data_IF_860825973686
#
_entry.id   IF_860825973686
#
_cell.length_a   1.000
_cell.length_b   1.000
_cell.length_c   1.000
_cell.angle_alpha   90.00
_cell.angle_beta   90.00
_cell.angle_gamma   90.00
#
_symmetry.space_group_name_H-M   'P 1'
#
loop_
_entity.id
_entity.type
_entity.pdbx_description
1 polymer ?
#
# COMPACT_ATOMS: atom_id res chain seq x y z
N UNK A 1 -14.76 -72.24 -16.60
CA UNK A 1 -15.92 -71.73 -15.96
C UNK A 1 -15.84 -69.66 -15.04
N UNK A 2 -16.27 -68.82 -16.31
CA UNK A 2 -16.44 -67.84 -15.88
C UNK A 2 -15.33 -67.03 -14.43
N UNK A 3 -14.69 -66.10 -14.75
CA UNK A 3 -13.74 -65.56 -12.91
C UNK A 3 -15.03 -63.99 -13.20
N UNK A 4 -14.39 -62.95 -12.44
CA UNK A 4 -14.71 -61.28 -12.00
C UNK A 4 -14.30 -60.90 -12.80
N UNK A 5 -14.76 -59.57 -13.77
CA UNK A 5 -14.05 -58.73 -14.22
C UNK A 5 -13.92 -57.95 -13.39
N UNK A 6 -12.39 -57.18 -14.09
CA UNK A 6 -11.76 -55.78 -13.00
C UNK A 6 -12.07 -54.74 -13.74
N UNK A 7 -12.97 -53.76 -13.38
CA UNK A 7 -13.38 -52.14 -14.29
C UNK A 7 -12.15 -52.17 -14.38
N UNK A 8 -12.23 -51.02 -15.94
CA UNK A 8 -11.23 -50.75 -15.68
C UNK A 8 -11.73 -49.11 -15.78
N UNK A 9 -11.57 -48.57 -14.22
CA UNK A 9 -12.04 -47.18 -14.16
C UNK A 9 -10.87 -46.40 -15.26
N UNK A 10 -11.20 -45.88 -16.22
CA UNK A 10 -10.75 -44.38 -16.89
C UNK A 10 -10.13 -44.04 -16.39
N UNK A 11 -9.15 -43.43 -16.31
CA UNK A 11 -8.84 -42.10 -15.14
C UNK A 11 -8.81 -40.95 -17.06
N UNK A 12 -10.19 -39.89 -16.43
CA UNK A 12 -9.91 -39.15 -17.05
C UNK A 12 -8.78 -38.11 -17.23
N UNK A 13 -8.33 -37.60 -18.05
CA UNK A 13 -7.28 -36.79 -17.90
C UNK A 13 -7.92 -35.45 -16.97
N UNK A 14 -6.78 -34.85 -16.64
CA UNK A 14 -6.96 -33.62 -16.00
C UNK A 14 -7.32 -32.62 -16.85
N UNK A 15 -6.91 -32.49 -17.90
CA UNK A 15 -7.60 -31.27 -19.24
C UNK A 15 -9.18 -31.52 -19.17
N UNK A 16 -10.18 -32.93 -19.48
CA UNK A 16 -11.45 -32.93 -19.27
C UNK A 16 -12.08 -32.76 -18.41
N UNK A 17 -11.38 -32.85 -17.03
CA UNK A 17 -11.99 -32.10 -15.53
C UNK A 17 -12.04 -30.22 -15.86
N UNK A 18 -11.35 -30.10 -15.97
CA UNK A 18 -10.52 -29.03 -16.05
C UNK A 18 -12.11 -28.15 -17.49
N UNK A 19 -12.01 -28.44 -18.48
CA UNK A 19 -12.99 -28.57 -19.82
C UNK A 19 -14.57 -28.36 -18.94
N UNK A 20 -14.80 -29.71 -18.20
CA UNK A 20 -16.17 -29.33 -17.55
C UNK A 20 -15.96 -28.51 -16.99
N UNK A 21 -15.35 -28.25 -15.70
CA UNK A 21 -15.26 -26.97 -14.70
C UNK A 21 -15.53 -25.56 -15.56
N UNK A 22 -14.92 -25.47 -16.68
CA UNK A 22 -15.31 -24.10 -17.89
C UNK A 22 -16.81 -23.91 -18.43
N UNK A 23 -16.90 -24.96 -18.64
CA UNK A 23 -18.12 -25.18 -18.90
C UNK A 23 -19.50 -25.02 -18.12
N UNK A 24 -19.35 -25.52 -16.94
CA UNK A 24 -20.49 -25.24 -15.81
C UNK A 24 -20.55 -23.42 -15.31
N UNK A 25 -18.86 -23.00 -15.45
CA UNK A 25 -18.67 -21.66 -14.79
C UNK A 25 -19.24 -20.95 -15.66
N UNK A 26 -19.79 -20.80 -17.52
CA UNK A 26 -20.59 -19.67 -18.23
C UNK A 26 -22.05 -20.30 -18.35
N UNK A 27 -22.10 -21.23 -17.32
CA UNK A 27 -23.87 -21.35 -17.33
C UNK A 27 -24.99 -20.63 -16.00
N UNK A 28 -23.64 -20.63 -15.02
CA UNK A 28 -23.84 -19.99 -13.61
C UNK A 28 -24.12 -18.34 -14.11
N UNK A 29 -23.18 -17.80 -14.99
CA UNK A 29 -23.25 -15.96 -15.17
C UNK A 29 -24.36 -15.76 -15.75
N UNK A 30 -24.83 -16.89 -16.50
CA UNK A 30 -26.18 -16.38 -17.69
C UNK A 30 -27.14 -16.46 -16.82
N UNK A 31 -27.49 -17.25 -15.78
CA UNK A 31 -28.74 -17.64 -15.23
C UNK A 31 -28.95 -16.00 -13.68
N UNK A 32 -28.14 -15.51 -13.47
CA UNK A 32 -28.40 -14.14 -12.66
C UNK A 32 -28.99 -13.16 -13.72
N UNK A 33 -28.72 -12.88 -15.13
CA UNK A 33 -28.68 -11.67 -15.82
C UNK A 33 -30.43 -11.77 -16.15
N UNK A 34 -31.34 -12.71 -15.66
CA UNK A 34 -32.54 -13.08 -16.49
C UNK A 34 -33.72 -12.32 -14.71
N UNK A 35 -33.05 -11.61 -13.71
CA UNK A 35 -34.23 -11.30 -12.32
C UNK A 35 -34.24 -10.17 -12.41
N UNK A 36 -33.58 -9.26 -13.07
CA UNK A 36 -34.24 -7.95 -12.75
C UNK A 36 -34.77 -7.45 -14.31
N UNK A 37 -36.05 -7.21 -14.58
CA UNK A 37 -36.80 -6.52 -15.73
C UNK A 37 -38.09 -6.60 -14.82
N UNK A 38 -38.91 -5.18 -14.46
CA UNK A 38 -39.56 -5.39 -13.73
C UNK A 38 -39.78 -3.42 -13.27
N UNK A 39 -40.12 -2.55 -14.11
CA UNK A 39 -40.72 -1.79 -14.30
C UNK A 39 -41.60 -0.46 -13.30
N UNK A 40 -41.12 0.72 -13.41
CA UNK A 40 -41.72 1.51 -13.05
C UNK A 40 -41.80 3.29 -13.52
N UNK A 41 -42.37 3.69 -14.64
CA UNK A 41 -42.00 4.51 -15.15
C UNK A 41 -43.38 5.67 -14.66
N UNK A 42 -42.99 7.06 -14.63
CA UNK A 42 -43.68 8.16 -14.68
C UNK A 42 -42.53 9.28 -14.54
N UNK A 43 -42.84 10.10 -15.32
CA UNK A 43 -43.31 11.12 -16.33
C UNK A 43 -42.39 12.18 -16.80
N UNK A 44 -42.30 12.79 -17.36
CA UNK A 44 -41.38 13.87 -17.74
C UNK A 44 -42.05 15.30 -18.31
N UNK A 45 -41.18 16.30 -18.81
CA UNK A 45 -41.76 17.63 -19.08
C UNK A 45 -40.51 18.58 -19.66
N UNK A 46 -40.15 18.52 -20.47
CA UNK A 46 -39.68 19.95 -21.26
C UNK A 46 -38.22 20.13 -20.95
N UNK A 47 -37.17 20.08 -22.24
CA UNK A 47 -37.36 20.76 -23.34
C UNK A 47 -36.35 22.41 -23.36
N UNK A 48 -35.78 22.37 -23.54
CA UNK A 48 -35.11 23.76 -24.66
C UNK A 48 -34.08 24.28 -24.65
N UNK A 49 -33.74 24.44 -25.87
CA UNK A 49 -31.95 25.03 -26.64
C UNK A 49 -31.71 25.63 -25.70
N UNK A 50 -30.17 26.10 -25.81
CA UNK A 50 -29.06 26.20 -26.73
C UNK A 50 -27.81 26.34 -26.29
N UNK A 51 -26.96 26.40 -27.77
CA UNK A 51 -25.83 26.39 -28.12
C UNK A 51 -25.27 28.09 -27.71
N UNK A 52 -23.92 28.47 -27.57
CA UNK A 52 -23.09 29.24 -28.16
C UNK A 52 -22.00 29.39 -26.73
N UNK A 53 -20.72 28.69 -27.20
CA UNK A 53 -19.85 29.81 -28.02
C UNK A 53 -19.46 30.72 -27.61
N UNK A 54 -18.52 31.31 -26.90
CA UNK A 54 -17.76 32.41 -26.67
C UNK A 54 -16.41 32.96 -26.07
N UNK A 55 -15.50 32.58 -26.97
CA UNK A 55 -14.01 33.19 -26.46
C UNK A 55 -14.00 34.76 -26.38
N UNK A 56 -13.07 35.35 -25.51
CA UNK A 56 -12.90 36.99 -25.48
C UNK A 56 -11.36 36.91 -24.95
N UNK A 57 -10.79 37.39 -24.92
CA UNK A 57 -9.13 37.58 -24.73
C UNK A 57 -9.80 39.66 -24.76
N UNK A 58 -9.10 39.73 -23.39
CA UNK A 58 -8.99 41.29 -23.67
C UNK A 58 -7.85 41.58 -23.03
N UNK A 59 -6.86 42.07 -23.69
CA UNK A 59 -5.71 43.11 -23.24
C UNK A 59 -5.83 44.02 -23.45
N UNK A 60 -5.77 45.07 -22.64
CA UNK A 60 -4.98 46.61 -22.39
C UNK A 60 -4.99 47.42 -21.45
N UNK A 61 -4.17 47.85 -20.42
CA UNK A 61 -4.74 48.73 -19.29
C UNK A 61 -3.16 48.69 -18.82
N UNK A 62 -2.45 49.74 -19.44
CA UNK A 62 -1.14 50.44 -19.01
C UNK A 62 -1.86 51.07 -17.58
N UNK A 63 -0.86 50.60 -16.35
CA UNK A 63 -1.11 52.05 -15.06
C UNK A 63 0.37 52.00 -14.32
N UNK A 64 1.01 53.10 -14.75
CA UNK A 64 2.00 53.32 -13.86
C UNK A 64 2.26 53.81 -12.49
N UNK A 65 2.86 52.75 -11.60
CA UNK A 65 2.80 53.39 -10.37
C UNK A 65 3.93 52.64 -9.21
N UNK A 66 4.99 53.42 -9.10
CA UNK A 66 6.16 53.20 -8.50
C UNK A 66 6.13 53.24 -7.26
N UNK A 67 5.44 51.92 -6.55
CA UNK A 67 5.53 51.89 -4.94
C UNK A 67 6.61 50.35 -5.12
N UNK A 68 7.25 50.48 -3.40
CA UNK A 68 8.21 49.85 -3.08
C UNK A 68 7.65 48.58 -2.89
N UNK A 69 7.45 47.50 -3.82
CA UNK A 69 7.36 46.16 -3.80
C UNK A 69 7.79 45.44 -2.90
N UNK A 70 7.56 45.72 -1.86
CA UNK A 70 7.90 43.90 -0.44
C UNK A 70 8.09 43.22 -1.36
N UNK A 71 9.36 42.57 -1.34
CA UNK A 71 9.72 40.96 -1.82
C UNK A 71 8.80 40.54 -1.40
N UNK A 72 7.55 39.81 -1.85
CA UNK A 72 7.04 38.44 -1.77
C UNK A 72 7.97 37.20 -1.41
N UNK A 73 8.32 36.69 -0.41
CA UNK A 73 8.98 36.13 0.00
C UNK A 73 7.79 35.26 -0.72
N UNK A 74 8.17 34.23 -1.84
CA UNK A 74 7.27 32.95 -2.23
C UNK A 74 7.71 32.30 -0.79
N UNK A 75 6.94 31.98 -0.09
CA UNK A 75 7.03 30.69 1.26
C UNK A 75 7.69 29.73 1.15
N UNK A 76 9.03 29.83 1.19
CA UNK A 76 9.37 28.34 1.65
C UNK A 76 8.80 27.97 2.70
N UNK A 77 8.07 26.36 2.81
CA UNK A 77 7.89 26.01 3.67
C UNK A 77 9.11 26.11 5.06
N UNK A 78 8.40 26.91 5.86
CA UNK A 78 9.27 26.96 7.11
C UNK A 78 9.91 25.41 7.45
N UNK A 79 10.91 25.23 7.50
CA UNK A 79 11.85 24.20 8.10
C UNK A 79 11.68 24.24 9.80
N UNK A 80 11.27 23.27 10.42
CA UNK A 80 11.05 23.40 11.60
C UNK A 80 12.89 22.61 12.08
N UNK A 81 13.87 23.12 12.77
CA UNK A 81 15.13 21.99 13.05
C UNK A 81 14.51 21.20 14.42
N UNK A 82 15.01 19.88 14.23
CA UNK A 82 14.72 19.28 15.26
C UNK A 82 16.24 18.91 15.80
N UNK A 83 16.98 18.53 17.12
CA UNK A 83 18.02 18.08 17.48
C UNK A 83 18.14 17.57 18.60
N UNK A 84 16.84 16.82 19.07
CA UNK A 84 16.53 15.94 20.07
C UNK A 84 15.21 15.43 19.96
N UNK A 85 14.72 14.26 21.24
CA UNK A 85 13.83 13.52 21.25
C UNK A 85 12.50 14.43 21.08
N UNK A 86 11.30 14.91 20.61
CA UNK A 86 10.39 16.09 20.35
C UNK A 86 9.26 15.19 20.42
N UNK A 87 7.88 15.95 20.41
CA UNK A 87 6.89 15.12 20.05
C UNK A 87 6.22 16.43 18.78
N UNK A 88 6.22 16.10 17.69
CA UNK A 88 5.35 16.72 16.91
C UNK A 88 4.30 16.77 16.54
N UNK A 89 3.44 18.31 17.12
CA UNK A 89 2.39 18.25 16.98
C UNK A 89 1.41 18.77 15.71
N UNK A 90 2.17 19.45 15.03
CA UNK A 90 1.84 20.82 13.99
C UNK A 90 1.99 20.10 12.89
N UNK A 91 1.44 20.41 11.67
CA UNK A 91 1.80 19.96 10.24
C UNK A 91 2.88 20.72 9.91
N UNK A 92 4.24 20.02 8.75
CA UNK A 92 5.20 21.04 8.19
C UNK A 92 6.32 19.96 8.02
N UNK A 93 7.51 20.73 8.11
CA UNK A 93 8.35 20.16 7.60
C UNK A 93 9.42 20.18 8.62
N UNK A 94 10.07 19.21 8.73
CA UNK A 94 10.84 19.06 10.05
C UNK A 94 11.97 18.69 9.91
N UNK A 95 13.21 18.66 9.77
CA UNK A 95 14.80 18.59 9.48
C UNK A 95 15.69 17.91 11.00
N UNK A 96 16.21 16.84 10.84
CA UNK A 96 17.19 16.64 12.01
C UNK A 96 18.17 17.29 11.47
N UNK A 97 19.08 17.85 12.61
CA UNK A 97 20.08 19.09 12.57
C UNK A 97 21.14 18.28 12.94
N UNK A 98 21.34 17.02 13.50
CA UNK A 98 22.60 16.45 14.02
C UNK A 98 21.75 14.75 14.34
N UNK A 99 22.77 14.48 14.98
CA UNK A 99 22.49 12.74 15.45
C UNK A 99 21.76 12.81 17.21
N UNK A 100 20.76 11.88 17.39
CA UNK A 100 20.69 11.66 18.84
C UNK A 100 21.39 10.41 19.10
N UNK A 101 21.37 9.94 20.14
CA UNK A 101 22.57 9.01 20.42
C UNK A 101 22.34 8.47 21.64
N UNK A 102 22.36 7.33 21.69
CA UNK A 102 22.02 6.96 23.35
C UNK A 102 21.45 7.00 23.90
N UNK A 103 20.02 7.62 23.58
CA UNK A 103 18.69 7.49 23.96
C UNK A 103 17.94 6.76 24.22
N UNK A 104 17.51 7.13 25.48
CA UNK A 104 16.50 5.52 25.97
C UNK A 104 15.16 6.27 25.38
N UNK A 105 14.67 7.40 24.96
CA UNK A 105 13.42 8.02 24.59
C UNK A 105 13.50 8.82 26.21
N UNK A 106 12.33 9.81 25.99
CA UNK A 106 12.04 10.22 27.15
C UNK A 106 11.31 9.99 28.26
N UNK A 107 11.06 8.51 28.33
CA UNK A 107 10.99 8.15 29.18
C UNK A 107 11.36 6.32 28.84
N UNK A 108 11.72 5.55 30.01
CA UNK A 108 12.62 4.17 29.19
C UNK A 108 11.28 2.91 28.68
N UNK A 109 10.05 3.52 28.16
CA UNK A 109 9.57 2.94 27.40
C UNK A 109 8.72 3.82 26.49
N UNK A 110 9.22 5.17 25.97
CA UNK A 110 8.57 6.07 25.40
C UNK A 110 9.71 6.25 23.86
N UNK A 111 9.01 6.85 23.13
CA UNK A 111 9.53 6.91 21.29
C UNK A 111 10.30 8.18 21.76
N UNK A 112 11.36 8.10 20.82
CA UNK A 112 12.02 9.43 20.83
C UNK A 112 11.40 10.57 19.69
N UNK A 113 11.21 10.30 18.59
CA UNK A 113 10.67 11.22 18.04
C UNK A 113 8.87 10.63 17.76
N UNK A 114 8.29 11.38 18.08
CA UNK A 114 6.79 11.18 18.15
C UNK A 114 5.95 12.43 17.13
N UNK A 115 5.51 12.00 16.17
CA UNK A 115 4.75 12.45 15.20
C UNK A 115 3.13 12.23 15.63
N UNK A 116 2.04 13.78 16.02
CA UNK A 116 1.45 13.34 16.32
C UNK A 116 0.23 14.28 15.46
N UNK A 117 0.43 14.84 14.22
CA UNK A 117 -0.19 15.67 13.14
C UNK A 117 -0.10 14.76 11.89
N UNK A 118 -1.55 15.10 10.86
CA UNK A 118 -0.85 14.66 9.60
C UNK A 118 -0.45 15.62 8.53
N UNK A 119 0.03 15.64 7.36
CA UNK A 119 0.86 16.80 6.76
C UNK A 119 2.39 16.75 7.71
N UNK A 120 2.99 15.64 7.78
CA UNK A 120 4.28 16.20 8.33
C UNK A 120 5.02 15.10 7.66
N UNK A 121 6.05 16.04 7.35
CA UNK A 121 7.46 15.68 6.51
C UNK A 121 8.51 15.77 7.25
N UNK A 122 9.19 14.37 8.34
CA UNK A 122 10.21 14.11 9.11
C UNK A 122 11.46 13.77 8.20
N UNK A 123 12.38 14.31 7.91
CA UNK A 123 13.52 14.15 7.06
C UNK A 123 14.74 14.08 8.39
N UNK A 124 15.35 13.01 8.20
CA UNK A 124 16.29 12.56 8.85
C UNK A 124 17.68 13.46 8.42
N UNK A 125 17.66 14.05 7.24
CA UNK A 125 19.14 14.74 6.60
C UNK A 125 20.33 13.94 6.51
N UNK A 126 20.05 12.52 6.81
CA UNK A 126 20.79 11.68 7.08
C UNK A 126 21.53 11.23 8.51
N UNK A 127 20.85 12.38 9.26
CA UNK A 127 21.58 11.73 10.49
C UNK A 127 20.39 10.56 11.43
N UNK A 128 21.21 10.02 12.29
CA UNK A 128 20.69 8.78 13.19
C UNK A 128 20.55 9.11 14.45
N UNK A 129 18.67 8.02 14.68
CA UNK A 129 18.00 8.27 16.22
C UNK A 129 18.59 6.92 16.46
N UNK A 130 19.02 7.08 17.98
CA UNK A 130 20.34 5.93 17.93
C UNK A 130 19.65 5.56 19.79
N UNK A 131 19.01 4.08 19.87
CA UNK A 131 18.44 4.10 21.23
C UNK A 131 19.43 3.14 21.52
N UNK A 132 19.07 2.59 23.11
CA UNK A 132 19.59 1.57 23.69
C UNK A 132 19.32 0.22 24.05
N UNK A 133 18.39 -0.28 22.94
CA UNK A 133 18.47 -1.63 23.44
C UNK A 133 16.72 -1.82 24.26
N UNK A 134 16.33 -0.98 24.58
CA UNK A 134 15.00 -0.63 25.57
C UNK A 134 13.38 -1.78 24.84
N UNK A 135 13.23 -2.42 26.22
CA UNK A 135 11.51 -2.99 25.38
C UNK A 135 11.13 -1.88 25.10
N UNK A 136 9.90 -2.06 24.22
CA UNK A 136 8.40 -0.92 24.23
C UNK A 136 9.44 0.14 23.68
N UNK A 137 10.07 0.80 23.88
CA UNK A 137 11.31 1.56 22.60
C UNK A 137 10.37 2.10 20.97
N UNK A 138 10.56 3.17 20.85
CA UNK A 138 10.29 3.27 19.19
C UNK A 138 11.38 4.61 19.13
N UNK A 139 11.98 4.58 17.86
CA UNK A 139 13.00 5.60 17.35
C UNK A 139 11.86 6.61 16.79
N UNK A 140 11.36 6.34 15.98
CA UNK A 140 10.45 7.33 15.47
C UNK A 140 9.19 6.85 15.47
N UNK A 141 7.90 7.31 16.09
CA UNK A 141 6.33 6.93 16.06
C UNK A 141 5.42 7.54 15.66
N UNK A 142 4.68 7.24 14.75
CA UNK A 142 3.61 8.10 13.72
C UNK A 142 2.16 7.50 14.11
N UNK A 143 2.00 8.33 14.89
CA UNK A 143 0.26 7.74 15.04
C UNK A 143 -0.45 8.68 16.43
N UNK A 144 -1.87 8.41 16.50
CA UNK A 144 -2.48 8.84 17.57
C UNK A 144 -4.07 8.53 17.96
N UNK A 145 -4.66 9.32 19.05
CA UNK A 145 -5.80 8.57 19.17
C UNK A 145 -7.10 9.46 17.90
N UNK A 146 -6.47 10.15 17.15
CA UNK A 146 -7.12 10.61 16.24
C UNK A 146 -6.31 9.83 14.74
N UNK A 147 -7.20 10.46 13.41
CA UNK A 147 -7.09 9.54 12.34
C UNK A 147 -5.61 10.59 12.17
N UNK A 148 -4.71 10.21 11.42
CA UNK A 148 -3.62 10.89 11.08
C UNK A 148 -2.94 10.51 9.41
N UNK A 149 -3.27 11.36 8.55
CA UNK A 149 -2.99 11.39 7.18
C UNK A 149 -1.87 12.03 6.95
N UNK A 150 -1.07 11.00 5.84
CA UNK A 150 0.15 11.97 4.77
C UNK A 150 1.13 12.59 5.76
N UNK A 151 1.61 11.49 6.32
CA UNK A 151 2.97 11.28 7.30
C UNK A 151 4.09 10.59 6.28
N UNK A 152 5.35 11.59 5.58
CA UNK A 152 6.28 10.75 5.70
C UNK A 152 7.41 11.49 5.92
N UNK A 153 8.14 9.70 6.64
CA UNK A 153 9.23 9.91 7.16
C UNK A 153 10.86 9.70 6.55
N UNK A 154 11.93 10.29 6.28
CA UNK A 154 12.74 9.81 5.31
C UNK A 154 14.08 10.45 5.61
N UNK A 155 15.45 9.56 4.63
CA UNK A 155 16.79 9.86 4.69
C UNK A 155 16.79 9.80 6.25
N UNK A 156 16.80 9.27 6.90
CA UNK A 156 17.00 8.82 8.67
C UNK A 156 17.62 7.33 8.83
N UNK A 157 18.08 7.06 9.74
CA UNK A 157 19.41 5.84 10.43
C UNK A 157 18.31 5.58 11.59
N UNK A 158 17.63 4.74 11.94
CA UNK A 158 17.32 4.20 13.15
C UNK A 158 17.99 3.11 13.98
N UNK A 159 18.37 2.76 14.67
CA UNK A 159 18.85 1.57 15.50
C UNK A 159 19.35 1.75 16.96
N UNK A 160 18.98 0.29 17.28
CA UNK A 160 19.43 0.38 18.78
C UNK A 160 17.36 0.39 19.54
N UNK A 161 16.04 0.22 18.90
CA UNK A 161 15.34 0.24 19.22
C UNK A 161 14.33 -0.88 19.72
N UNK A 162 13.45 -1.16 20.07
CA UNK A 162 12.42 -2.11 20.37
C UNK A 162 12.04 -2.25 18.59
N UNK A 163 11.38 -1.13 18.42
CA UNK A 163 11.07 -0.46 17.13
C UNK A 163 11.37 0.74 16.44
N UNK A 164 12.75 0.54 15.37
CA UNK A 164 13.02 1.78 14.43
C UNK A 164 11.85 2.93 14.36
N UNK A 165 11.33 2.91 13.05
CA UNK A 165 10.05 3.68 13.06
C UNK A 165 9.28 2.65 12.78
N UNK A 166 7.94 3.21 13.21
CA UNK A 166 6.66 2.52 13.49
C UNK A 166 5.40 3.40 13.12
N UNK A 167 4.46 3.19 12.51
CA UNK A 167 3.18 3.71 12.55
C UNK A 167 2.51 2.80 12.66
N UNK A 168 1.22 3.68 13.29
CA UNK A 168 -0.61 2.71 14.10
C UNK A 168 -1.03 4.13 13.86
N UNK A 169 -2.05 3.31 13.04
CA UNK A 169 -3.56 4.54 12.51
C UNK A 169 -3.32 5.54 11.61
N UNK A 170 -2.15 5.25 11.02
CA UNK A 170 -1.89 6.31 9.77
C UNK A 170 -2.72 5.82 8.45
N UNK A 171 -3.39 6.81 7.56
CA UNK A 171 -3.23 6.54 6.60
C UNK A 171 -2.47 7.52 5.49
N UNK A 172 -2.50 6.98 3.86
CA UNK A 172 -1.42 7.72 3.38
C UNK A 172 0.31 7.82 3.73
N UNK A 173 0.80 7.17 4.56
CA UNK A 173 1.79 6.93 5.12
C UNK A 173 3.26 7.26 4.10
N UNK A 174 4.30 7.30 4.38
CA UNK A 174 5.52 7.16 3.00
C UNK A 174 6.56 7.08 3.84
N UNK A 175 7.26 5.62 4.10
CA UNK A 175 8.93 5.14 4.35
C UNK A 175 9.65 5.36 3.27
N UNK A 176 11.07 6.36 3.35
CA UNK A 176 11.65 6.60 2.28
C UNK A 176 13.27 6.44 2.90
N UNK A 177 14.05 5.96 2.14
CA UNK A 177 15.92 5.88 2.47
C UNK A 177 15.75 5.87 3.75
N UNK A 178 15.46 5.10 4.76
CA UNK A 178 15.34 4.71 5.98
C UNK A 178 16.29 3.83 6.02
N UNK A 179 17.14 3.81 7.13
CA UNK A 179 18.30 2.59 7.27
C UNK A 179 17.41 2.18 8.87
N UNK A 180 16.72 1.28 8.83
CA UNK A 180 16.51 0.48 10.34
C UNK A 180 17.26 -0.64 10.08
N UNK A 181 18.04 -0.70 11.16
CA UNK A 181 19.30 -1.69 11.67
C UNK A 181 19.85 -1.72 13.44
N UNK A 182 19.82 -3.39 13.57
CA UNK A 182 20.09 -3.29 15.23
C UNK A 182 18.38 -3.69 15.66
N UNK A 183 17.55 -3.12 15.30
CA UNK A 183 15.68 -3.08 16.30
C UNK A 183 15.12 -4.62 16.18
N UNK A 184 13.96 -4.78 17.17
CA UNK A 184 13.77 -5.66 17.32
C UNK A 184 12.40 -6.05 15.79
N UNK A 185 12.11 -4.63 15.80
CA UNK A 185 11.34 -4.46 14.52
C UNK A 185 11.92 -3.54 13.42
N UNK A 186 12.64 -3.55 12.26
CA UNK A 186 12.77 -2.21 11.95
C UNK A 186 12.08 -1.25 11.63
N UNK A 187 10.81 -1.84 10.46
CA UNK A 187 9.76 -0.94 9.96
C UNK A 187 8.84 -1.56 10.00
N UNK A 188 7.69 -0.84 10.90
CA UNK A 188 6.21 -1.08 11.25
C UNK A 188 5.28 -0.53 10.87
N UNK A 189 4.19 -1.09 10.37
CA UNK A 189 2.99 -0.72 9.53
C UNK A 189 1.86 -1.46 10.23
N UNK A 190 0.95 -0.75 11.04
CA UNK A 190 -0.03 -1.24 12.27
C UNK A 190 -1.26 -0.64 11.38
N UNK A 191 -2.86 -1.27 11.48
CA UNK A 191 -3.83 -0.69 11.71
C UNK A 191 -3.84 0.79 10.54
N UNK A 192 -3.13 0.67 9.26
CA UNK A 192 -2.88 1.55 8.36
C UNK A 192 -3.35 1.16 7.05
N UNK A 193 -3.62 2.65 6.27
CA UNK A 193 -4.09 2.33 4.92
C UNK A 193 -3.20 2.77 4.01
N UNK A 194 -2.85 2.52 2.44
CA UNK A 194 -2.33 3.28 1.75
C UNK A 194 -1.14 3.48 1.76
N UNK A 195 -0.19 2.87 2.89
CA UNK A 195 1.31 3.04 3.08
C UNK A 195 2.38 2.15 2.08
N UNK A 196 3.20 3.40 1.81
CA UNK A 196 4.60 3.12 1.00
C UNK A 196 5.38 3.23 1.44
N UNK A 197 6.25 2.14 1.85
CA UNK A 197 7.56 1.57 2.24
C UNK A 197 8.67 1.39 0.79
N UNK A 198 9.12 2.12 0.71
CA UNK A 198 10.26 2.68 -0.41
C UNK A 198 11.76 3.07 -1.01
N UNK A 199 12.26 1.92 -0.77
CA UNK A 199 14.04 2.28 -1.11
C UNK A 199 14.76 2.27 0.36
N UNK A 200 13.98 1.52 1.79
CA UNK A 200 14.40 1.12 2.79
C UNK A 200 15.55 0.26 3.01
N UNK A 201 16.40 0.22 3.90
CA UNK A 201 17.39 -0.96 4.16
C UNK A 201 16.56 -1.25 5.72
N UNK A 202 16.60 -2.19 5.94
CA UNK A 202 16.14 -3.16 7.42
C UNK A 202 16.97 -4.38 7.15
N UNK A 203 18.37 -3.84 8.17
CA UNK A 203 19.19 -5.09 8.09
C UNK A 203 19.64 -5.50 10.20
N UNK A 204 19.65 -6.81 10.08
CA UNK A 204 19.93 -6.75 11.90
C UNK A 204 19.11 -6.57 12.65
N UNK A 205 18.02 -6.58 12.20
CA UNK A 205 16.69 -6.56 13.27
C UNK A 205 16.56 -8.21 13.27
N UNK A 206 15.31 -8.07 14.47
CA UNK A 206 14.96 -9.62 14.43
C UNK A 206 13.72 -9.59 13.68
N UNK A 207 12.81 -8.73 13.48
CA UNK A 207 11.88 -8.27 12.04
C UNK A 207 12.39 -7.62 11.34
N UNK A 208 12.77 -7.58 10.00
CA UNK A 208 12.81 -6.52 9.08
C UNK A 208 11.64 -5.76 8.71
N UNK A 209 10.86 -5.62 8.21
CA UNK A 209 9.29 -4.77 7.95
C UNK A 209 8.48 -5.90 8.19
N UNK A 210 7.45 -5.24 9.26
CA UNK A 210 6.37 -5.53 9.65
C UNK A 210 5.23 -4.89 9.27
N UNK A 211 4.23 -5.92 8.99
CA UNK A 211 2.96 -5.06 8.23
C UNK A 211 2.02 -6.05 8.85
N UNK A 212 0.96 -5.15 9.63
CA UNK A 212 -0.22 -5.94 10.25
C UNK A 212 -1.66 -5.03 10.25
N UNK A 213 -2.41 -5.96 10.05
CA UNK A 213 -3.55 -5.22 9.99
C UNK A 213 -4.14 -4.62 8.99
N UNK A 214 -3.30 -3.92 8.22
CA UNK A 214 -3.39 -3.39 7.08
C UNK A 214 -4.09 -3.11 5.88
N UNK A 215 -4.08 -2.31 5.16
CA UNK A 215 -4.59 -2.61 3.95
C UNK A 215 -3.73 -1.62 2.29
N UNK A 216 -3.79 -1.74 1.52
CA UNK A 216 -3.21 -1.19 0.53
C UNK A 216 -1.52 -0.48 0.96
N UNK A 217 -0.94 -1.11 1.27
CA UNK A 217 0.60 -1.28 1.91
C UNK A 217 1.52 -1.82 0.48
N UNK A 218 2.38 -1.08 -0.24
CA UNK A 218 3.29 -1.02 -1.18
C UNK A 218 4.69 -0.75 -0.68
N UNK A 219 5.86 -1.85 -0.64
CA UNK A 219 6.41 -2.25 -0.73
C UNK A 219 7.81 -2.64 -1.89
N UNK A 220 8.43 -1.34 -1.94
CA UNK A 220 9.38 -1.43 -3.18
C UNK A 220 10.57 -0.49 -2.87
N UNK A 221 11.58 -1.67 -4.14
CA UNK A 221 12.98 -1.25 -3.59
C UNK A 221 13.63 -1.43 -2.06
N UNK A 222 12.47 -2.25 -1.69
CA UNK A 222 13.70 -2.54 -0.26
C UNK A 222 14.83 -3.26 -0.25
N UNK A 223 15.83 -3.02 0.29
CA UNK A 223 16.73 -3.96 1.11
C UNK A 223 16.56 -4.89 2.35
N UNK A 224 15.90 -5.78 2.30
CA UNK A 224 16.00 -6.72 3.83
C UNK A 224 16.96 -7.63 3.76
N UNK A 225 17.94 -7.55 4.83
CA UNK A 225 18.86 -8.61 4.54
C UNK A 225 19.88 -9.29 6.48
N UNK A 226 19.87 -9.83 6.42
CA UNK A 226 20.54 -10.27 7.65
C UNK A 226 19.90 -10.47 9.09
N UNK A 227 18.53 -10.32 8.75
CA UNK A 227 17.42 -10.15 9.62
C UNK A 227 17.58 -11.29 10.31
N UNK A 228 17.62 -11.60 12.04
CA UNK A 228 17.73 -12.64 13.06
C UNK A 228 16.42 -13.83 13.13
N UNK A 229 15.37 -13.21 12.64
CA UNK A 229 14.09 -13.71 12.67
C UNK A 229 13.82 -13.89 11.14
N UNK A 230 12.84 -13.03 10.66
CA UNK A 230 11.61 -12.88 9.84
C UNK A 230 12.60 -11.25 9.13
N UNK A 231 12.53 -11.90 7.49
CA UNK A 231 12.51 -10.21 6.51
C UNK A 231 11.42 -9.49 6.52
N UNK A 232 10.57 -10.13 6.10
CA UNK A 232 8.97 -8.96 5.72
C UNK A 232 8.15 -10.17 6.32
N UNK A 233 7.24 -9.96 7.59
CA UNK A 233 6.54 -10.41 7.92
C UNK A 233 4.75 -9.54 7.65
N UNK A 234 3.83 -10.23 7.24
CA UNK A 234 2.52 -9.59 6.96
C UNK A 234 1.47 -10.03 7.68
N UNK A 235 0.28 -9.68 7.82
CA UNK A 235 -0.52 -10.96 8.57
C UNK A 235 -1.54 -10.62 7.32
N UNK A 236 -1.51 -11.49 6.45
CA UNK A 236 -1.83 -11.78 5.15
C UNK A 236 -3.58 -11.48 5.06
N UNK A 237 -4.63 -10.88 4.41
CA UNK A 237 -5.74 -10.68 4.78
C UNK A 237 -5.65 -12.41 3.34
N UNK A 238 -6.29 -13.26 4.48
CA UNK A 238 -6.37 -14.84 3.63
C UNK A 238 -8.42 -14.34 3.25
N UNK A 239 -8.13 -15.19 1.94
CA UNK A 239 -10.04 -15.14 1.30
C UNK A 239 -9.94 -16.75 1.36
N UNK A 240 -10.99 -17.05 1.87
CA UNK A 240 -11.41 -18.25 1.71
C UNK A 240 -11.92 -18.85 0.19
N UNK A 241 -11.19 -19.45 -0.64
CA UNK A 241 -12.15 -20.23 -1.85
C UNK A 241 -11.95 -21.37 -2.03
N UNK A 242 -13.02 -21.52 -1.65
CA UNK A 242 -13.74 -23.34 -2.25
C UNK A 242 -12.73 -23.90 -1.18
N UNK A 243 -12.82 -23.77 0.60
CA UNK A 243 -12.28 -24.02 1.85
C UNK A 243 -10.72 -24.29 1.81
N UNK A 244 -10.28 -23.36 0.99
CA UNK A 244 -8.29 -23.04 0.75
C UNK A 244 -8.15 -22.06 0.76
N UNK A 245 -7.69 -21.45 2.10
CA UNK A 245 -7.04 -19.96 2.37
C UNK A 245 -5.89 -20.07 1.20
N UNK A 246 -6.60 -18.74 0.65
CA UNK A 246 -5.55 -17.83 -0.41
C UNK A 246 -5.22 -16.37 0.55
N UNK A 247 -4.04 -16.49 0.78
CA UNK A 247 -3.38 -15.40 1.37
C UNK A 247 -3.38 -14.26 0.21
N UNK A 248 -3.78 -13.32 0.71
CA UNK A 248 -3.56 -11.65 -0.27
C UNK A 248 -2.99 -10.41 0.56
N UNK A 249 -1.78 -10.39 0.13
CA UNK A 249 -1.27 -9.28 0.77
C UNK A 249 0.61 -9.20 0.48
N UNK A 250 1.18 -7.54 0.93
CA UNK A 250 0.78 -6.39 -0.19
C UNK A 250 1.77 -7.48 -1.69
N UNK A 251 1.17 -6.71 -2.23
CA UNK A 251 1.85 -7.21 -3.38
C UNK A 251 2.94 -6.55 -4.02
N UNK A 252 4.00 -7.48 -4.74
CA UNK A 252 5.25 -7.02 -4.97
C UNK A 252 5.79 -6.82 -6.23
N UNK A 253 6.29 -5.93 -6.77
CA UNK A 253 6.66 -5.99 -7.68
C UNK A 253 8.76 -6.16 -7.93
N UNK A 254 9.02 -7.77 -8.07
CA UNK A 254 9.92 -7.92 -7.76
C UNK A 254 11.19 -7.40 -8.94
N UNK A 255 10.51 -6.95 -10.02
CA UNK A 255 11.74 -6.74 -11.20
C UNK A 255 11.35 -5.09 -11.38
N UNK A 256 10.40 -4.21 -10.65
CA UNK A 256 10.50 -2.93 -11.03
C UNK A 256 10.01 -2.29 -12.25
N UNK A 257 9.34 -3.32 -12.90
CA UNK A 257 8.65 -2.91 -14.08
C UNK A 257 7.42 -1.98 -14.17
N UNK A 258 6.78 -1.42 -12.76
CA UNK A 258 5.48 -1.02 -12.74
C UNK A 258 4.27 -2.16 -12.38
N UNK A 259 4.82 -3.45 -12.71
CA UNK A 259 3.04 -4.80 -12.42
C UNK A 259 3.39 -5.35 -11.18
N UNK A 260 2.52 -6.10 -10.50
CA UNK A 260 2.79 -6.27 -9.35
C UNK A 260 2.29 -8.09 -9.40
N UNK A 261 3.08 -8.96 -9.92
CA UNK A 261 3.01 -10.19 -10.30
C UNK A 261 2.75 -10.98 -9.03
N UNK A 262 3.74 -10.81 -7.95
CA UNK A 262 4.02 -11.66 -6.60
C UNK A 262 2.32 -10.30 -5.98
N UNK A 263 1.55 -11.18 -6.27
CA UNK A 263 0.03 -10.51 -5.47
C UNK A 263 -0.11 -11.34 -4.08
N UNK A 264 0.52 -12.07 -3.42
CA UNK A 264 0.73 -13.25 -2.12
C UNK A 264 1.95 -12.23 -1.58
N UNK A 265 2.62 -11.78 -2.23
CA UNK A 265 3.78 -10.92 -1.11
C UNK A 265 5.49 -11.97 -0.99
N UNK A 266 5.17 -13.24 -1.49
CA UNK A 266 6.21 -14.25 -0.80
C UNK A 266 7.40 -14.21 -2.23
N UNK A 267 7.18 -13.56 -2.66
CA UNK A 267 8.42 -13.21 -3.88
C UNK A 267 8.62 -14.50 -4.95
N UNK A 268 7.24 -15.15 -5.26
CA UNK A 268 7.19 -16.19 -6.26
C UNK A 268 6.54 -15.82 -6.63
N UNK A 269 6.28 -16.39 -8.05
CA UNK A 269 5.34 -15.68 -8.73
C UNK A 269 4.43 -17.16 -10.01
N UNK A 270 3.14 -17.28 -9.11
CA UNK A 270 2.85 -19.03 -9.64
C UNK A 270 1.05 -18.52 -9.68
N UNK A 271 0.65 -19.62 -8.78
CA UNK A 271 -0.46 -20.03 -9.21
C UNK A 271 -1.30 -19.58 -7.78
N UNK A 272 -0.86 -19.43 -6.86
CA UNK A 272 -1.05 -18.67 -5.63
C UNK A 272 -1.38 -17.34 -5.61
N UNK A 273 -0.60 -16.34 -6.86
CA UNK A 273 -0.82 -15.01 -6.92
C UNK A 273 -1.94 -14.93 -8.38
N UNK A 274 -2.24 -15.86 -8.87
CA UNK A 274 -3.82 -16.00 -9.67
C UNK A 274 -4.16 -16.12 -9.08
N UNK A 275 -4.36 -16.87 -8.20
CA UNK A 275 -5.56 -17.35 -6.95
C UNK A 275 -6.14 -15.73 -6.10
N UNK A 276 -5.40 -15.22 -6.14
CA UNK A 276 -5.40 -14.34 -5.13
C UNK A 276 -5.76 -13.00 -5.81
N UNK A 277 -5.50 -12.64 -7.23
CA UNK A 277 -5.90 -11.86 -8.40
C UNK A 277 -6.96 -12.18 -8.97
N UNK A 278 -7.38 -13.06 -8.67
CA UNK A 278 -9.05 -13.56 -9.26
C UNK A 278 -9.98 -13.18 -7.78
N UNK A 279 -9.58 -13.04 -6.54
CA UNK A 279 -10.00 -12.64 -5.20
C UNK A 279 -10.05 -11.21 -5.62
N UNK A 280 -9.36 -10.06 -6.04
CA UNK A 280 -9.29 -9.36 -6.17
C UNK A 280 -10.05 -8.48 -7.22
N UNK A 281 -10.20 -9.70 -8.60
CA UNK A 281 -10.76 -8.75 -9.78
C UNK A 281 -12.26 -8.98 -8.62
N UNK A 282 -12.61 -10.42 -8.16
CA UNK A 282 -13.83 -10.74 -8.14
C UNK A 282 -14.63 -9.38 -7.18
N UNK A 283 -14.10 -9.07 -5.89
CA UNK A 283 -14.36 -8.36 -5.07
C UNK A 283 -14.29 -7.13 -5.77
N UNK A 284 -13.25 -6.06 -6.87
CA UNK A 284 -13.47 -5.21 -7.77
C UNK A 284 -15.11 -5.21 -8.31
N UNK A 285 -15.39 -6.36 -9.05
CA UNK A 285 -16.50 -6.20 -9.91
C UNK A 285 -17.82 -6.59 -9.35
N UNK A 286 -17.62 -7.10 -7.93
CA UNK A 286 -18.78 -7.08 -7.03
C UNK A 286 -18.83 -5.55 -6.29
N UNK A 287 -18.61 -4.75 -6.30
CA UNK A 287 -18.47 -3.67 -5.56
C UNK A 287 -18.07 -3.70 -3.81
N UNK A 288 -17.43 -4.68 -3.89
CA UNK A 288 -16.63 -5.19 -2.32
C UNK A 288 -15.76 -4.54 -2.22
N UNK A 289 -14.75 -4.10 -3.20
CA UNK A 289 -13.24 -3.59 -3.63
C UNK A 289 -13.23 -2.03 -4.29
N UNK A 290 -12.10 -1.36 -3.05
CA UNK A 290 -12.62 0.13 -3.31
C UNK A 290 -11.17 0.71 -3.67
N UNK A 291 -10.71 0.20 -4.77
CA UNK A 291 -9.64 0.12 -5.70
C UNK A 291 -9.62 0.96 -6.27
N UNK A 292 -8.15 1.98 -6.54
CA UNK A 292 -7.92 3.52 -6.89
C UNK A 292 -7.40 2.99 -8.31
N UNK A 293 -7.72 4.00 -9.02
CA UNK A 293 -7.56 3.88 -10.56
C UNK A 293 -5.96 3.27 -10.66
N UNK A 294 -4.94 3.70 -10.45
CA UNK A 294 -3.36 3.53 -10.09
C UNK A 294 -2.90 2.09 -9.38
N UNK A 295 -3.89 1.81 -9.02
CA UNK A 295 -3.80 -0.13 -8.18
C UNK A 295 -4.32 -0.92 -9.32
N UNK A 296 -5.51 -0.30 -10.58
CA UNK A 296 -5.87 -1.07 -11.54
C UNK A 296 -4.79 -1.38 -12.23
N UNK A 297 -4.00 -0.39 -12.82
CA UNK A 297 -3.46 -0.20 -13.73
C UNK A 297 -2.09 -0.91 -13.00
N UNK A 298 -1.65 -1.41 -11.78
CA UNK A 298 -0.52 -1.70 -11.06
C UNK A 298 -0.90 -3.61 -11.37
N UNK A 299 -2.05 -3.83 -11.58
CA UNK A 299 -2.55 -5.15 -11.60
C UNK A 299 -3.25 -5.69 -13.16
N UNK A 300 -2.91 -5.07 -14.23
CA UNK A 300 -3.03 -4.99 -15.97
C UNK A 300 -2.11 -5.76 -15.92
N UNK A 301 -2.23 -7.28 -15.85
CA UNK A 301 -1.01 -8.45 -16.26
C UNK A 301 -1.13 -8.35 -17.73
N UNK A 302 -1.75 -7.95 -18.47
CA UNK A 302 -2.26 -7.95 -19.84
C UNK A 302 -2.03 -7.04 -20.83
N UNK A 303 -1.96 -5.84 -19.93
CA UNK A 303 -1.85 -4.36 -20.53
C UNK A 303 -3.23 -4.00 -21.38
N UNK A 304 -4.19 -4.04 -21.27
CA UNK A 304 -5.24 -3.59 -22.22
C UNK A 304 -5.89 -2.91 -21.32
N UNK A 305 -5.86 -2.41 -20.18
CA UNK A 305 -5.43 -0.94 -19.27
C UNK A 305 -7.13 -0.96 -18.69
N UNK A 306 -7.84 -2.50 -18.40
CA UNK A 306 -8.42 -2.57 -16.90
C UNK A 306 -8.18 -3.66 -16.38
N UNK A 307 -8.90 -4.09 -15.37
CA UNK A 307 -8.67 -4.90 -13.96
C UNK A 307 -9.62 -5.98 -14.43
N UNK A 308 -9.40 -6.99 -15.41
CA UNK A 308 -10.33 -8.49 -14.91
C UNK A 308 -9.90 -10.03 -15.19
N UNK A 309 -10.80 -10.69 -15.72
CA UNK A 309 -9.90 -12.25 -16.13
C UNK A 309 -9.56 -12.22 -16.99
N UNK A 310 -8.82 -11.46 -17.72
CA UNK A 310 -7.94 -11.75 -18.53
C UNK A 310 -6.77 -11.68 -17.88
N UNK A 311 -6.46 -10.68 -16.94
CA UNK A 311 -5.02 -10.44 -16.19
C UNK A 311 -4.83 -11.39 -15.09
N UNK A 312 -6.08 -12.22 -14.61
CA UNK A 312 -5.96 -13.46 -13.80
C UNK A 312 -5.17 -14.85 -14.60
N UNK A 313 -5.78 -15.04 -16.08
CA UNK A 313 -5.63 -15.73 -16.82
C UNK A 313 -3.94 -15.36 -17.62
N UNK A 314 -3.58 -14.37 -17.76
CA UNK A 314 -1.78 -14.06 -18.21
C UNK A 314 -1.46 -14.42 -16.92
N UNK A 315 -1.32 -14.09 -15.51
CA UNK A 315 -0.52 -14.87 -14.48
C UNK A 315 -0.87 -16.07 -14.04
N UNK A 316 -1.72 -16.63 -14.53
CA UNK A 316 -1.53 -18.24 -14.27
C UNK A 316 -1.09 -18.95 -15.72
N UNK A 317 -0.43 -18.48 -16.60
CA UNK A 317 0.55 -18.68 -17.90
C UNK A 317 1.60 -18.33 -17.94
N UNK A 318 2.29 -17.40 -17.27
CA UNK A 318 3.44 -17.19 -16.57
C UNK A 318 4.47 -18.40 -16.24
#
# INVERSE_FOLDING_TARGET
MIGPRRSRLRFWSPLVALLALVSVLVLAVAVSLAAVVGVGSIGGVGGVLDAESGDGVGVDGAGAGLGPTASQQVGGANVTPISGCETITEPGQYVLTRDIINTPGPRTTQNCVWVNASDVVLDGNGHRIDGIGVSDSTGVYVGSKADIDNVTVRNVTLSDWHKGVWHRGVSNGTFRNVNATNNAIGIGVENASGTRVLDNEASTNLIGIRVTDSTLAALAGNEVSGNYGTGIYDELPAVDVLDERVAVGPPLDPDDDGRYEDVTGDRETGVYDALSLFGVVSADLAGLADLHADHREMLDMDGDGDLDYGDVWTLLSS
#
